data_IF_254027295152
#
_entry.id   IF_254027295152
#
_cell.length_a   1.000
_cell.length_b   1.000
_cell.length_c   1.000
_cell.angle_alpha   90.00
_cell.angle_beta   90.00
_cell.angle_gamma   90.00
#
_symmetry.space_group_name_H-M   'P 1'
#
loop_
_entity.id
_entity.type
_entity.pdbx_description
1 polymer ?
#
# COMPACT_ATOMS: atom_id res chain seq x y z
N UNK A 1 -24.74 -2.66 -29.02
CA UNK A 1 -23.55 -2.94 -28.69
C UNK A 1 -23.37 -3.96 -27.58
N UNK A 2 -23.13 -5.77 -28.16
CA UNK A 2 -23.43 -6.50 -26.78
C UNK A 2 -22.17 -5.98 -25.54
N UNK A 3 -23.18 -6.25 -24.70
CA UNK A 3 -21.75 -5.67 -23.46
C UNK A 3 -21.17 -7.44 -22.71
N UNK A 4 -19.71 -6.75 -23.25
CA UNK A 4 -18.99 -7.53 -23.13
C UNK A 4 -18.52 -7.71 -21.38
N UNK A 5 -19.18 -9.37 -21.02
CA UNK A 5 -19.39 -9.48 -19.21
C UNK A 5 -17.80 -10.24 -18.91
N UNK A 6 -17.32 -9.88 -18.22
CA UNK A 6 -16.17 -10.48 -17.07
C UNK A 6 -16.68 -10.95 -15.52
N UNK A 7 -15.63 -12.33 -15.12
CA UNK A 7 -16.25 -12.23 -13.70
C UNK A 7 -15.19 -11.56 -13.39
N UNK A 8 -15.78 -10.85 -11.83
CA UNK A 8 -15.21 -10.16 -10.43
C UNK A 8 -15.79 -10.67 -9.72
N UNK A 9 -15.02 -10.09 -8.27
CA UNK A 9 -15.57 -10.16 -6.60
C UNK A 9 -15.91 -8.45 -6.43
N UNK A 10 -17.23 -8.16 -6.51
CA UNK A 10 -17.71 -7.28 -5.82
C UNK A 10 -18.60 -7.13 -4.33
N UNK A 11 -18.99 -6.16 -3.63
CA UNK A 11 -19.49 -5.59 -2.73
C UNK A 11 -20.74 -5.39 -2.86
N UNK A 12 -21.79 -5.29 -3.00
CA UNK A 12 -23.34 -5.12 -2.38
C UNK A 12 -23.52 -3.47 -1.77
N UNK A 13 -23.04 -4.16 -1.10
CA UNK A 13 -23.03 -3.50 0.52
C UNK A 13 -21.55 -3.35 1.73
N UNK A 14 -21.38 -2.19 2.21
CA UNK A 14 -20.36 -2.08 3.27
C UNK A 14 -21.44 -3.42 4.52
N UNK A 15 -20.01 -4.00 4.84
CA UNK A 15 -20.29 -5.36 5.83
C UNK A 15 -18.68 -5.79 6.29
N UNK A 16 -18.88 -5.64 7.69
CA UNK A 16 -17.62 -6.02 8.66
C UNK A 16 -17.49 -7.61 8.05
N UNK A 17 -16.59 -7.66 7.78
CA UNK A 17 -15.96 -9.52 7.62
C UNK A 17 -17.06 -10.06 6.66
N UNK A 18 -18.07 -9.19 5.65
CA UNK A 18 -18.70 -9.84 4.56
C UNK A 18 -17.70 -10.49 3.23
N UNK A 19 -18.41 -11.36 3.00
CA UNK A 19 -18.19 -11.80 1.72
C UNK A 19 -17.82 -11.36 0.49
N UNK A 20 -17.31 -11.04 -0.20
CA UNK A 20 -17.96 -10.39 -1.49
C UNK A 20 -18.59 -11.79 -2.91
N UNK A 21 -19.22 -11.31 -3.67
CA UNK A 21 -19.63 -12.02 -4.37
C UNK A 21 -18.88 -12.70 -5.98
N UNK A 22 -18.89 -13.13 -6.03
CA UNK A 22 -18.40 -13.88 -7.27
C UNK A 22 -19.77 -13.33 -8.27
N UNK A 23 -19.56 -12.63 -9.93
CA UNK A 23 -20.40 -12.15 -10.11
C UNK A 23 -19.93 -11.79 -11.94
N UNK A 24 -20.66 -12.22 -12.96
CA UNK A 24 -20.28 -11.29 -14.19
C UNK A 24 -20.73 -10.09 -14.34
N UNK A 25 -19.96 -9.28 -14.83
CA UNK A 25 -19.90 -7.44 -14.60
C UNK A 25 -19.80 -6.75 -16.07
N UNK A 26 -20.13 -6.37 -16.39
CA UNK A 26 -19.86 -5.45 -17.49
C UNK A 26 -18.28 -4.73 -17.46
N UNK A 27 -17.38 -5.34 -18.81
CA UNK A 27 -16.28 -4.78 -19.03
C UNK A 27 -16.08 -3.43 -18.45
N UNK A 28 -15.03 -2.64 -17.74
CA UNK A 28 -14.91 -1.16 -17.86
C UNK A 28 -14.73 -0.51 -18.86
N UNK A 29 -15.27 0.50 -19.09
CA UNK A 29 -15.20 2.01 -20.42
C UNK A 29 -13.94 2.21 -20.21
N UNK A 30 -12.72 1.91 -21.39
CA UNK A 30 -12.02 2.78 -21.21
C UNK A 30 -12.21 4.02 -21.88
N UNK A 31 -11.60 4.65 -21.18
CA UNK A 31 -11.32 6.52 -21.15
C UNK A 31 -9.99 6.65 -22.82
N UNK A 32 -10.19 7.83 -22.99
CA UNK A 32 -9.45 8.41 -23.94
C UNK A 32 -7.69 8.27 -23.51
N UNK A 33 -7.76 8.28 -22.27
CA UNK A 33 -6.21 8.15 -21.77
C UNK A 33 -6.08 7.17 -21.12
N UNK A 34 -6.65 5.64 -20.69
CA UNK A 34 -6.22 4.51 -19.38
C UNK A 34 -6.00 3.54 -21.13
N UNK A 35 -5.53 2.52 -20.08
CA UNK A 35 -4.95 0.90 -20.35
C UNK A 35 -6.25 0.58 -20.27
N UNK A 36 -6.92 -0.71 -20.93
CA UNK A 36 -7.12 -1.64 -20.36
C UNK A 36 -6.15 -2.91 -20.39
N UNK A 37 -6.46 -3.59 -18.97
CA UNK A 37 -5.54 -4.59 -18.56
C UNK A 37 -5.86 -5.52 -18.47
N UNK A 38 -6.01 -6.61 -19.40
CA UNK A 38 -6.33 -8.22 -18.61
C UNK A 38 -5.76 -8.63 -17.60
N UNK A 39 -6.50 -8.89 -16.62
CA UNK A 39 -5.23 -9.27 -15.26
C UNK A 39 -5.11 -10.87 -15.26
N UNK A 40 -3.89 -10.88 -14.74
CA UNK A 40 -3.06 -11.99 -14.71
C UNK A 40 -2.83 -12.11 -13.67
N UNK A 41 -2.39 -11.17 -12.09
CA UNK A 41 -2.93 -11.08 -10.94
C UNK A 41 -2.83 -10.18 -9.95
N UNK A 42 -3.60 -10.00 -8.76
CA UNK A 42 -3.96 -8.74 -8.26
C UNK A 42 -3.72 -9.57 -6.62
N UNK A 43 -2.76 -8.52 -6.08
CA UNK A 43 -2.25 -8.22 -4.61
C UNK A 43 -3.33 -7.82 -3.85
N UNK A 44 -3.37 -8.67 -2.70
CA UNK A 44 -4.59 -8.26 -1.44
C UNK A 44 -3.93 -7.81 -0.13
N UNK A 45 -4.86 -6.28 -0.13
CA UNK A 45 -4.32 -5.23 1.03
C UNK A 45 -5.39 -5.48 2.07
N UNK A 46 -4.79 -5.42 3.17
CA UNK A 46 -5.86 -5.02 4.42
C UNK A 46 -6.91 -3.56 4.13
N UNK A 47 -6.67 -2.57 3.11
CA UNK A 47 -7.17 -1.70 2.60
C UNK A 47 -8.06 -2.56 1.82
N UNK A 48 -8.69 -3.74 1.35
CA UNK A 48 -9.49 -3.97 0.72
C UNK A 48 -10.49 -4.80 1.69
N UNK A 49 -10.52 -4.88 2.85
CA UNK A 49 -11.00 -5.08 3.82
C UNK A 49 -11.39 -4.17 4.25
N UNK A 50 -11.04 -3.26 5.19
CA UNK A 50 -11.33 -1.64 5.39
C UNK A 50 -12.43 -1.62 4.28
N UNK A 51 -11.81 -0.86 3.09
CA UNK A 51 -12.93 -0.87 2.16
C UNK A 51 -14.25 -1.42 2.21
N UNK A 52 -14.12 -2.89 2.19
CA UNK A 52 -15.28 -4.12 2.23
C UNK A 52 -15.77 -3.52 3.38
N UNK A 53 -15.39 -3.51 4.61
CA UNK A 53 -16.60 -2.84 5.95
C UNK A 53 -16.66 -1.63 6.17
N UNK A 54 -16.73 -0.59 5.35
CA UNK A 54 -17.09 1.05 5.33
C UNK A 54 -16.10 1.75 5.58
N UNK A 55 -14.99 1.10 6.69
CA UNK A 55 -14.02 2.41 7.18
C UNK A 55 -13.47 3.54 6.70
N UNK A 56 -13.92 3.43 5.42
CA UNK A 56 -13.52 5.04 4.48
C UNK A 56 -14.61 5.22 3.91
N UNK A 57 -16.14 5.06 3.95
CA UNK A 57 -16.85 4.98 3.56
C UNK A 57 -17.12 7.28 3.23
N UNK A 58 -17.22 7.92 4.45
CA UNK A 58 -16.71 8.59 4.69
C UNK A 58 -15.43 9.67 3.80
N UNK A 59 -15.22 9.04 3.79
CA UNK A 59 -13.27 10.10 3.10
C UNK A 59 -13.33 9.34 1.30
N UNK A 60 -13.92 8.02 1.26
CA UNK A 60 -13.80 7.55 -0.27
C UNK A 60 -15.16 6.34 -0.26
N UNK A 61 -16.22 7.69 -0.69
CA UNK A 61 -17.92 7.17 -0.93
C UNK A 61 -18.13 6.42 -2.41
N UNK A 62 -17.53 5.52 -2.12
CA UNK A 62 -17.51 4.63 -3.44
C UNK A 62 -19.59 4.54 -4.03
N UNK A 63 -19.88 3.64 -4.98
CA UNK A 63 -20.57 3.83 -5.58
C UNK A 63 -21.12 2.32 -5.47
N UNK A 64 -21.86 1.48 -5.19
CA UNK A 64 -22.28 -0.11 -4.87
C UNK A 64 -23.18 -0.32 -6.13
N UNK A 65 -22.98 -1.34 -6.59
CA UNK A 65 -22.05 -2.78 -6.40
C UNK A 65 -20.45 -2.02 -6.83
N UNK A 66 -19.82 -2.47 -6.07
CA UNK A 66 -18.09 -2.07 -6.09
C UNK A 66 -17.40 -3.18 -6.63
N UNK A 67 -16.40 -3.51 -7.39
CA UNK A 67 -15.36 -4.57 -7.55
C UNK A 67 -13.93 -4.01 -6.97
N UNK A 68 -13.70 -4.71 -5.90
CA UNK A 68 -12.89 -4.56 -5.04
C UNK A 68 -11.46 -4.99 -5.42
N UNK A 69 -10.20 -4.74 -4.88
CA UNK A 69 -8.93 -4.80 -5.13
C UNK A 69 -8.19 -3.55 -5.47
N UNK A 70 -6.80 -3.11 -5.26
CA UNK A 70 -5.81 -2.33 -5.42
C UNK A 70 -4.64 -2.52 -5.85
N UNK A 71 -4.30 -3.58 -6.51
CA UNK A 71 -3.04 -4.09 -7.27
C UNK A 71 -3.40 -4.88 -8.30
N UNK A 72 -2.46 -4.54 -9.20
CA UNK A 72 -2.73 -5.17 -10.50
C UNK A 72 -1.29 -5.67 -11.36
N UNK A 73 -1.15 -6.66 -11.84
CA UNK A 73 -0.53 -7.25 -12.97
C UNK A 73 -1.42 -8.20 -14.15
N UNK A 74 -0.62 -7.62 -14.89
CA UNK A 74 -1.36 -8.45 -16.34
C UNK A 74 -0.85 -7.71 -17.75
N UNK A 75 -1.34 -7.94 -18.70
CA UNK A 75 -1.28 -7.10 -20.07
C UNK A 75 -2.08 -6.33 -20.58
N UNK A 76 -1.73 -5.59 -21.41
CA UNK A 76 -2.62 -4.66 -21.85
C UNK A 76 -3.16 -5.42 -23.28
N UNK A 77 -4.93 -4.96 -23.13
CA UNK A 77 -5.26 -5.14 -24.37
C UNK A 77 -5.75 -4.55 -25.37
N UNK A 78 -6.33 -3.17 -24.80
CA UNK A 78 -6.73 -1.77 -25.20
C UNK A 78 -6.10 -0.45 -24.97
N UNK A 79 -5.72 0.22 -25.66
CA UNK A 79 -5.44 1.48 -24.98
C UNK A 79 -6.51 2.59 -25.62
N UNK A 80 -6.69 4.03 -24.73
CA UNK A 80 -7.61 4.92 -25.35
C UNK A 80 -6.75 5.54 -26.42
N UNK A 81 -7.44 6.48 -27.16
CA UNK A 81 -6.68 7.49 -28.27
C UNK A 81 -5.66 8.11 -27.98
N UNK A 82 -5.42 9.00 -26.45
CA UNK A 82 -4.38 9.39 -26.09
C UNK A 82 -3.22 9.21 -25.54
N UNK A 83 -3.19 7.66 -25.28
CA UNK A 83 -2.21 6.59 -24.90
C UNK A 83 -0.92 6.43 -25.84
N UNK A 84 0.23 6.81 -25.62
CA UNK A 84 1.37 6.56 -26.42
C UNK A 84 1.73 5.87 -26.18
N UNK A 85 2.59 5.67 -24.53
CA UNK A 85 3.40 4.99 -24.13
C UNK A 85 3.30 3.30 -23.89
N UNK A 86 2.27 2.87 -23.98
CA UNK A 86 1.93 1.27 -23.99
C UNK A 86 0.88 1.12 -25.20
N UNK A 87 1.02 -0.13 -25.59
CA UNK A 87 0.54 -0.91 -26.45
C UNK A 87 -0.07 -1.97 -26.61
N UNK A 88 -1.12 -2.82 -27.04
CA UNK A 88 -0.98 -3.94 -26.75
C UNK A 88 -0.25 -5.09 -26.90
N UNK A 89 -0.33 -5.61 -25.68
CA UNK A 89 0.53 -7.25 -25.53
C UNK A 89 2.03 -6.65 -24.56
N UNK A 90 1.82 -5.36 -23.95
CA UNK A 90 2.48 -4.79 -23.04
C UNK A 90 2.40 -5.71 -21.17
N UNK A 91 3.34 -5.98 -20.98
CA UNK A 91 3.45 -6.49 -19.47
C UNK A 91 3.21 -5.07 -18.43
N UNK A 92 2.27 -5.09 -17.67
CA UNK A 92 2.41 -3.95 -16.66
C UNK A 92 1.48 -4.17 -15.47
N UNK A 93 2.20 -3.38 -14.07
CA UNK A 93 1.81 -3.11 -12.72
C UNK A 93 1.22 -2.05 -12.79
N UNK A 94 0.07 -1.72 -11.71
CA UNK A 94 -0.50 -0.67 -11.46
C UNK A 94 -0.81 -0.61 -10.53
N UNK A 95 -1.20 0.48 -9.44
CA UNK A 95 -2.15 0.45 -8.87
C UNK A 95 -2.78 1.32 -8.82
N UNK A 96 -4.40 1.19 -9.47
CA UNK A 96 -5.17 2.38 -9.84
C UNK A 96 -5.47 3.10 -8.93
N UNK A 97 -5.81 4.61 -9.57
CA UNK A 97 -6.37 5.60 -8.42
C UNK A 97 -7.44 4.92 -7.76
N UNK A 98 -7.71 5.96 -6.27
CA UNK A 98 -8.33 5.28 -5.55
C UNK A 98 -9.56 5.00 -5.61
N UNK A 99 -10.55 6.06 -6.88
CA UNK A 99 -11.75 5.95 -7.43
C UNK A 99 -11.92 5.08 -8.29
N UNK A 100 -11.06 4.61 -9.02
CA UNK A 100 -11.55 3.39 -9.84
C UNK A 100 -10.51 2.35 -9.90
N UNK A 101 -10.56 1.40 -8.53
CA UNK A 101 -10.15 0.37 -7.35
C UNK A 101 -10.95 -0.92 -8.38
N UNK A 102 -10.66 -1.88 -8.84
CA UNK A 102 -11.21 -3.27 -9.26
C UNK A 102 -10.67 -3.98 -10.01
N UNK A 103 -9.52 -4.63 -8.81
CA UNK A 103 -8.36 -5.46 -9.93
C UNK A 103 -9.34 -6.98 -9.37
N UNK A 104 -9.91 -7.18 -8.32
CA UNK A 104 -10.53 -8.71 -8.53
C UNK A 104 -11.52 -8.74 -9.53
N UNK A 105 -11.34 -8.78 -10.52
CA UNK A 105 -11.81 -9.37 -12.08
C UNK A 105 -10.91 -9.33 -13.12
N UNK A 106 -11.71 -9.85 -14.29
CA UNK A 106 -10.60 -10.17 -15.36
C UNK A 106 -9.98 -9.07 -16.25
N UNK A 107 -10.83 -7.83 -16.47
CA UNK A 107 -10.14 -6.90 -16.86
C UNK A 107 -10.36 -5.63 -15.73
N UNK A 108 -9.40 -3.90 -16.16
CA UNK A 108 -9.96 -3.34 -15.71
C UNK A 108 -9.11 -2.39 -16.46
N UNK A 109 -9.44 -0.98 -16.99
CA UNK A 109 -9.35 -0.23 -17.50
C UNK A 109 -8.40 1.19 -16.25
N UNK A 110 -7.42 1.13 -16.28
CA UNK A 110 -6.29 2.20 -15.79
C UNK A 110 -6.17 3.15 -16.30
N UNK A 111 -5.82 4.58 -15.83
CA UNK A 111 -5.19 5.56 -16.36
C UNK A 111 -3.85 5.47 -16.63
N UNK A 112 -3.34 5.80 -17.46
CA UNK A 112 -1.89 5.59 -18.20
C UNK A 112 -0.58 6.24 -17.28
N UNK A 113 -0.92 7.32 -16.47
CA UNK A 113 -0.06 7.73 -15.61
C UNK A 113 -0.12 7.23 -14.64
N UNK A 114 -1.12 5.76 -13.95
CA UNK A 114 -0.81 5.39 -12.78
C UNK A 114 0.06 3.92 -13.09
N UNK A 115 0.31 3.52 -14.39
CA UNK A 115 0.74 2.40 -14.95
C UNK A 115 2.04 2.61 -14.90
N UNK A 116 3.16 1.41 -14.69
CA UNK A 116 3.87 1.00 -15.37
C UNK A 116 4.53 -0.02 -16.37
N UNK A 117 5.89 -0.49 -16.84
CA UNK A 117 6.10 -1.58 -17.62
C UNK A 117 6.55 -2.54 -16.18
N UNK A 118 5.74 -3.60 -16.29
CA UNK A 118 6.25 -4.68 -15.13
C UNK A 118 7.78 -4.87 -15.37
N UNK A 119 8.23 -4.83 -14.14
CA UNK A 119 9.77 -5.55 -13.96
C UNK A 119 9.96 -7.02 -14.89
N UNK A 120 11.13 -7.16 -15.75
CA UNK A 120 11.48 -7.88 -16.33
C UNK A 120 11.77 -9.29 -15.51
N UNK A 121 12.16 -8.73 -14.65
CA UNK A 121 12.78 -10.36 -13.76
C UNK A 121 11.57 -10.81 -12.60
N UNK A 122 10.57 -10.36 -12.68
CA UNK A 122 9.13 -10.81 -12.18
C UNK A 122 8.34 -11.40 -12.80
N UNK A 123 7.64 -12.38 -12.49
CA UNK A 123 6.51 -13.30 -12.17
C UNK A 123 5.35 -12.19 -12.08
N UNK A 124 4.18 -12.17 -12.96
CA UNK A 124 2.71 -11.33 -12.58
C UNK A 124 2.42 -11.61 -10.99
N UNK A 125 2.89 -12.79 -10.50
CA UNK A 125 2.23 -12.94 -9.14
C UNK A 125 3.24 -11.71 -8.27
N UNK A 126 4.36 -11.84 -8.68
CA UNK A 126 5.65 -10.73 -7.92
C UNK A 126 5.15 -9.57 -8.16
N UNK A 127 4.92 -8.84 -9.40
CA UNK A 127 4.49 -7.81 -10.13
C UNK A 127 3.45 -7.20 -9.19
N UNK A 128 2.21 -8.11 -9.27
CA UNK A 128 0.85 -8.07 -8.60
C UNK A 128 1.11 -7.49 -7.10
N UNK A 129 2.32 -8.05 -6.34
CA UNK A 129 2.30 -8.10 -5.21
C UNK A 129 3.18 -6.52 -4.73
N UNK A 130 3.51 -5.71 -5.71
CA UNK A 130 4.67 -4.41 -5.30
C UNK A 130 3.95 -3.54 -4.79
N UNK A 131 2.61 -2.51 -6.16
CA UNK A 131 2.47 -1.38 -6.08
C UNK A 131 1.94 -0.69 -5.15
N UNK A 132 1.16 -1.14 -4.70
CA UNK A 132 0.63 -0.32 -3.39
C UNK A 132 1.58 -0.04 -2.44
N UNK A 133 2.45 -1.00 -1.75
CA UNK A 133 3.13 -1.41 -0.64
C UNK A 133 4.67 -0.63 -0.85
N UNK A 134 4.72 -0.95 -2.38
CA UNK A 134 6.43 -0.32 -2.89
C UNK A 134 5.79 1.34 -2.88
N UNK A 135 4.65 1.69 -3.83
CA UNK A 135 4.45 3.24 -3.51
C UNK A 135 4.63 3.94 -2.02
N UNK A 136 3.24 2.68 -1.15
CA UNK A 136 3.71 3.28 -0.20
C UNK A 136 4.81 3.77 0.88
N UNK A 137 5.83 2.68 0.82
CA UNK A 137 7.37 2.95 1.24
C UNK A 137 8.01 4.06 0.45
N UNK A 138 7.51 4.34 -0.83
CA UNK A 138 8.46 5.13 -1.79
C UNK A 138 7.63 7.14 -1.16
N UNK A 139 6.68 6.94 -1.31
CA UNK A 139 5.98 8.22 -0.67
C UNK A 139 6.06 8.32 0.77
N UNK A 140 6.47 7.92 1.45
CA UNK A 140 6.90 7.62 3.27
C UNK A 140 8.13 8.13 3.43
N UNK A 141 9.34 7.17 2.89
CA UNK A 141 10.40 7.10 2.98
C UNK A 141 11.54 8.60 2.01
N UNK A 142 10.70 8.56 0.82
CA UNK A 142 11.69 9.43 -0.27
C UNK A 142 10.90 10.83 -0.43
N UNK A 143 9.43 10.94 -0.39
CA UNK A 143 8.73 12.43 -0.50
C UNK A 143 8.59 12.79 0.77
N UNK A 144 8.15 12.28 1.83
CA UNK A 144 7.43 12.66 2.91
C UNK A 144 8.85 12.75 3.77
N UNK A 145 9.52 11.82 4.49
CA UNK A 145 10.38 11.74 5.20
C UNK A 145 11.74 12.47 4.69
N UNK A 146 11.77 12.45 3.06
CA UNK A 146 13.36 13.08 2.47
C UNK A 146 14.54 11.77 3.44
N UNK A 147 14.21 10.88 3.60
CA UNK A 147 15.21 10.31 4.30
C UNK A 147 16.54 10.53 3.96
N UNK A 148 17.57 10.26 4.40
CA UNK A 148 18.90 10.50 3.93
C UNK A 148 20.06 9.52 4.66
N UNK A 149 21.12 9.59 3.80
CA UNK A 149 22.29 8.61 4.13
C UNK A 149 22.22 8.89 5.49
N UNK A 150 23.11 7.97 6.41
CA UNK A 150 23.21 8.14 7.91
C UNK A 150 22.43 8.07 8.98
N UNK A 151 20.99 8.43 8.55
CA UNK A 151 19.66 8.73 9.15
C UNK A 151 19.32 7.21 9.86
N UNK A 152 18.77 7.57 11.21
CA UNK A 152 18.11 6.25 11.35
C UNK A 152 16.40 6.06 11.48
N UNK A 153 16.00 5.09 11.03
CA UNK A 153 14.58 4.92 10.47
C UNK A 153 13.93 3.39 11.71
N UNK A 154 12.97 4.19 11.92
CA UNK A 154 12.62 2.76 12.73
C UNK A 154 10.99 2.62 12.12
N UNK A 155 10.97 1.07 10.86
CA UNK A 155 9.69 0.72 10.64
C UNK A 155 9.03 -0.10 11.29
N UNK A 156 8.10 0.42 11.63
CA UNK A 156 6.90 -0.87 12.22
C UNK A 156 6.52 -2.21 11.63
N UNK A 157 6.09 -3.17 12.12
CA UNK A 157 5.55 -4.23 11.34
C UNK A 157 6.37 -4.61 9.89
N UNK A 158 7.94 -4.60 10.35
CA UNK A 158 8.93 -5.06 8.91
C UNK A 158 8.74 -6.52 8.32
N UNK A 159 7.66 -7.31 8.72
CA UNK A 159 7.26 -8.07 8.17
C UNK A 159 5.99 -8.48 7.14
N UNK A 160 6.00 -7.59 7.43
CA UNK A 160 4.37 -7.31 6.86
C UNK A 160 4.40 -6.17 5.25
N UNK A 161 3.70 -6.36 4.40
CA UNK A 161 3.74 -5.67 2.78
C UNK A 161 4.60 -4.82 2.90
N UNK A 162 4.39 -3.56 3.79
CA UNK A 162 4.70 -2.12 3.27
C UNK A 162 6.11 -2.40 4.03
N UNK A 163 6.70 -3.11 5.27
CA UNK A 163 7.64 -3.24 6.03
C UNK A 163 8.47 -3.77 5.26
N UNK A 164 8.64 -5.05 4.52
CA UNK A 164 9.24 -5.53 3.66
C UNK A 164 10.03 -5.02 2.64
N UNK A 165 9.42 -3.86 1.83
CA UNK A 165 10.03 -2.94 0.85
C UNK A 165 10.48 -1.58 1.38
N UNK A 166 9.80 -1.14 2.62
CA UNK A 166 10.87 -0.10 2.97
C UNK A 166 11.52 -0.59 3.67
N UNK A 167 11.95 -1.31 4.40
CA UNK A 167 13.15 -1.91 4.74
C UNK A 167 14.20 -1.92 3.86
N UNK A 168 13.65 -2.55 2.33
CA UNK A 168 15.12 -2.82 1.68
C UNK A 168 15.25 -1.03 0.57
N UNK A 169 14.29 -0.12 0.76
CA UNK A 169 14.23 0.91 0.60
C UNK A 169 15.18 1.86 1.14
N UNK A 170 14.64 1.95 2.48
CA UNK A 170 15.42 2.66 3.32
C UNK A 170 16.93 2.88 3.61
N UNK A 171 17.44 0.99 3.27
CA UNK A 171 19.26 -0.14 3.31
C UNK A 171 19.39 0.68 2.30
N UNK A 172 18.64 0.51 1.05
CA UNK A 172 19.13 0.97 -0.41
C UNK A 172 19.47 2.96 -0.35
N UNK A 173 18.53 3.34 0.54
CA UNK A 173 18.95 5.22 0.86
C UNK A 173 20.27 5.61 1.20
N UNK A 174 20.60 4.60 2.01
CA UNK A 174 22.05 4.56 2.98
C UNK A 174 21.06 4.58 4.54
N UNK A 175 20.53 4.62 5.22
CA UNK A 175 19.65 4.71 6.60
C UNK A 175 19.87 3.09 7.28
N UNK A 176 20.61 3.48 8.36
CA UNK A 176 20.85 3.02 9.56
C UNK A 176 18.64 2.52 9.62
N UNK A 177 18.56 1.31 10.47
CA UNK A 177 17.16 0.44 9.72
C UNK A 177 17.16 -0.15 11.14
N UNK A 178 15.74 0.16 11.68
CA UNK A 178 15.44 -0.72 12.81
C UNK A 178 14.04 -0.82 12.22
N UNK A 179 13.46 -2.15 12.88
CA UNK A 179 11.94 -2.43 13.06
C UNK A 179 11.38 -3.50 13.81
N UNK A 180 10.40 -3.52 14.11
CA UNK A 180 9.89 -4.40 14.98
C UNK A 180 9.25 -5.62 14.00
N UNK A 181 9.79 -6.60 15.11
CA UNK A 181 8.45 -7.98 14.27
C UNK A 181 7.93 -9.26 15.35
N UNK A 182 7.89 -10.14 15.04
CA UNK A 182 7.75 -11.10 15.82
C UNK A 182 8.46 -12.36 15.83
N UNK A 183 8.72 -12.86 16.74
CA UNK A 183 9.70 -13.86 16.83
C UNK A 183 10.10 -14.98 15.34
N UNK A 184 9.19 -14.98 15.08
CA UNK A 184 8.92 -16.30 13.71
C UNK A 184 9.51 -15.38 12.60
N UNK A 185 9.80 -13.80 12.40
CA UNK A 185 10.43 -13.55 11.54
C UNK A 185 11.62 -12.53 11.56
N UNK A 186 11.87 -12.43 12.77
CA UNK A 186 13.26 -12.27 12.79
C UNK A 186 14.00 -12.26 11.91
N UNK A 187 14.48 -13.82 10.88
CA UNK A 187 15.52 -13.93 10.25
C UNK A 187 15.31 -13.44 8.98
N UNK A 188 13.54 -13.45 8.34
CA UNK A 188 13.15 -12.42 7.16
C UNK A 188 13.49 -10.99 7.32
N UNK A 189 13.29 -10.27 8.83
CA UNK A 189 13.44 -9.21 8.02
C UNK A 189 14.99 -8.86 7.86
N UNK A 190 15.93 -9.05 9.11
CA UNK A 190 17.06 -9.24 9.17
C UNK A 190 17.60 -9.52 7.51
N UNK A 191 17.39 -10.48 6.96
CA UNK A 191 17.88 -10.71 5.73
C UNK A 191 17.03 -9.59 4.80
N UNK A 192 16.21 -8.86 4.77
CA UNK A 192 15.56 -7.83 3.94
C UNK A 192 16.68 -6.20 4.41
N UNK A 193 17.88 -6.67 5.49
CA UNK A 193 18.79 -5.61 5.75
C UNK A 193 18.46 -4.27 6.62
N UNK A 194 17.74 -5.46 7.91
CA UNK A 194 17.04 -4.65 9.36
C UNK A 194 18.53 -4.62 10.05
N UNK A 195 18.91 -3.55 10.21
CA UNK A 195 20.16 -3.38 11.58
C UNK A 195 20.21 -3.87 13.02
N UNK A 196 18.66 -3.30 13.52
CA UNK A 196 18.12 -3.82 14.38
C UNK A 196 16.88 -4.04 14.11
N UNK A 197 16.48 -5.08 15.29
CA UNK A 197 15.53 -6.46 14.93
C UNK A 197 14.83 -6.11 16.61
N UNK A 198 13.74 -5.35 16.52
CA UNK A 198 12.81 -5.51 18.18
C UNK A 198 12.32 -6.55 17.86
N UNK A 199 11.91 -7.72 18.82
CA UNK A 199 10.73 -8.54 19.06
C UNK A 199 9.98 -8.07 20.04
N UNK A 200 8.88 -7.15 19.58
CA UNK A 200 7.86 -6.60 20.11
C UNK A 200 7.32 -8.40 20.87
N UNK A 201 7.70 -9.36 21.18
CA UNK A 201 7.11 -10.32 22.10
C UNK A 201 7.57 -10.55 23.44
N UNK A 202 8.75 -9.87 23.31
CA UNK A 202 9.95 -10.08 24.18
C UNK A 202 10.86 -8.68 24.87
N UNK A 203 10.78 -7.37 23.75
CA UNK A 203 11.15 -6.07 24.25
C UNK A 203 10.56 -5.23 23.57
N UNK A 204 10.18 -4.07 24.62
CA UNK A 204 9.59 -2.87 24.77
C UNK A 204 10.33 -1.89 23.65
N UNK A 205 10.09 -1.66 22.51
CA UNK A 205 10.93 -0.83 21.59
C UNK A 205 11.11 0.16 21.92
N UNK A 206 10.11 0.89 22.71
CA UNK A 206 10.38 2.37 23.21
C UNK A 206 11.49 2.48 24.34
N UNK A 207 11.72 1.76 24.96
CA UNK A 207 12.81 1.12 25.96
C UNK A 207 13.98 1.37 25.42
N UNK A 208 13.79 0.13 24.16
CA UNK A 208 15.62 0.04 23.60
C UNK A 208 16.04 1.23 22.23
N UNK A 209 15.00 1.39 21.55
CA UNK A 209 15.47 2.63 20.49
C UNK A 209 15.47 3.99 21.37
N UNK A 210 16.41 4.87 20.92
CA UNK A 210 16.69 6.45 21.07
C UNK A 210 17.15 6.91 19.77
N UNK A 211 17.03 7.88 19.47
CA UNK A 211 17.36 8.98 18.74
C UNK A 211 17.41 8.82 17.29
N UNK A 212 16.02 8.50 16.86
CA UNK A 212 15.52 8.58 15.85
C UNK A 212 15.24 9.10 14.82
N UNK A 213 15.58 9.48 13.65
CA UNK A 213 15.26 10.64 12.68
C UNK A 213 13.82 10.69 12.06
N UNK A 214 13.42 9.38 11.90
CA UNK A 214 12.43 8.76 11.44
C UNK A 214 11.49 7.48 11.49
N UNK A 215 10.18 7.48 11.84
CA UNK A 215 9.39 6.34 12.33
C UNK A 215 8.72 6.75 11.24
N UNK A 216 8.10 5.15 11.01
CA UNK A 216 7.22 4.76 9.75
C UNK A 216 6.15 4.13 10.45
N UNK A 217 4.96 4.33 11.41
CA UNK A 217 3.94 3.87 12.02
C UNK A 217 2.57 3.18 10.68
N UNK A 218 2.35 1.33 10.97
CA UNK A 218 1.61 0.67 9.84
C UNK A 218 0.62 0.49 11.29
N UNK A 219 0.80 0.96 12.79
CA UNK A 219 -0.04 -0.03 13.72
C UNK A 219 -0.58 0.97 14.37
N UNK A 220 -1.24 0.78 15.26
CA UNK A 220 -2.63 1.37 16.11
C UNK A 220 -2.32 2.48 16.80
N UNK A 221 -3.13 2.85 17.77
CA UNK A 221 -2.88 3.67 18.79
C UNK A 221 -1.47 4.12 19.46
N UNK A 222 -1.21 3.20 20.17
CA UNK A 222 -0.57 2.65 21.09
C UNK A 222 0.73 2.45 20.46
N UNK A 223 1.28 1.91 19.80
CA UNK A 223 2.54 1.93 18.77
C UNK A 223 2.63 3.71 18.31
N UNK A 224 1.53 3.90 17.50
CA UNK A 224 1.90 5.47 17.20
C UNK A 224 2.56 6.40 18.23
N UNK A 225 1.64 6.30 19.78
CA UNK A 225 2.13 6.99 20.79
C UNK A 225 3.67 6.97 21.20
N UNK A 226 3.61 5.57 21.87
CA UNK A 226 5.32 5.14 21.57
C UNK A 226 6.19 5.40 21.19
N UNK A 227 5.84 5.79 20.03
CA UNK A 227 7.00 5.94 18.75
C UNK A 227 7.43 7.44 18.87
N UNK A 228 6.54 8.37 19.45
CA UNK A 228 7.61 9.30 20.16
C UNK A 228 8.39 9.66 20.76
N UNK A 229 8.63 8.26 21.68
CA UNK A 229 9.60 8.11 22.56
C UNK A 229 11.04 7.94 22.15
N UNK A 230 10.70 7.11 20.74
CA UNK A 230 12.28 6.48 20.31
C UNK A 230 12.82 7.73 19.45
N UNK A 231 11.75 8.79 18.94
CA UNK A 231 12.25 9.72 17.92
C UNK A 231 13.32 11.33 18.45
N UNK A 232 14.17 11.69 18.35
CA UNK A 232 14.89 12.95 18.46
C UNK A 232 13.78 14.19 18.26
N UNK A 233 14.50 14.95 19.31
CA UNK A 233 13.80 16.51 18.34
C UNK A 233 14.41 16.59 16.79
N UNK A 234 13.37 17.23 15.82
CA UNK A 234 13.15 17.29 14.94
C UNK A 234 12.58 16.54 14.00
N UNK A 235 12.92 15.02 14.51
CA UNK A 235 12.21 13.96 14.49
C UNK A 235 10.71 13.57 13.35
N UNK A 236 10.95 12.65 12.63
CA UNK A 236 9.08 12.78 11.79
C UNK A 236 8.38 11.28 12.13
N UNK A 237 7.14 11.48 12.65
CA UNK A 237 6.75 10.46 12.64
C UNK A 237 5.45 10.50 11.73
N UNK A 238 5.81 9.51 10.59
CA UNK A 238 4.96 9.46 9.30
C UNK A 238 3.99 7.99 10.06
N UNK A 239 2.56 8.18 9.73
CA UNK A 239 1.64 7.12 9.97
C UNK A 239 0.66 7.08 8.88
N UNK A 240 0.65 5.45 8.56
CA UNK A 240 -0.20 5.27 7.48
C UNK A 240 -1.67 4.75 8.10
N UNK A 241 -1.82 4.94 9.12
CA UNK A 241 -2.83 3.98 10.30
C UNK A 241 -3.17 4.61 10.68
N UNK A 242 -2.70 5.49 11.57
CA UNK A 242 -2.97 7.10 12.23
C UNK A 242 -4.00 7.61 11.69
N UNK A 243 -4.77 9.21 12.59
CA UNK A 243 -5.24 9.23 12.13
C UNK A 243 -4.51 10.89 11.46
N UNK A 244 -5.78 10.86 10.40
CA UNK A 244 -5.35 12.12 9.48
C UNK A 244 -5.42 13.61 9.57
N UNK A 245 -4.59 13.61 9.03
CA UNK A 245 -3.58 15.33 9.59
C UNK A 245 -4.51 16.63 8.73
N UNK A 246 -4.48 17.93 8.89
CA UNK A 246 -5.24 18.39 7.85
C UNK A 246 -4.51 18.74 6.79
N UNK A 247 -3.92 18.79 6.99
CA UNK A 247 -2.51 18.56 5.21
C UNK A 247 -2.79 17.72 4.22
N UNK A 248 -3.46 16.31 5.02
CA UNK A 248 -3.86 15.17 3.99
C UNK A 248 -5.48 15.81 3.81
N UNK A 249 -6.53 16.23 4.49
CA UNK A 249 -7.45 16.63 4.22
C UNK A 249 -7.34 17.83 3.25
N UNK A 250 -6.35 18.69 2.91
CA UNK A 250 -6.30 19.43 1.65
C UNK A 250 -5.63 19.24 0.02
N UNK A 251 -4.84 18.26 0.38
CA UNK A 251 -4.75 17.16 -0.61
C UNK A 251 -5.02 16.64 -1.22
N UNK A 252 -6.41 16.02 -0.81
CA UNK A 252 -7.59 15.56 -0.76
C UNK A 252 -8.87 16.24 -1.41
N UNK A 253 -8.54 17.67 -1.38
CA UNK A 253 -10.00 18.64 -1.76
C UNK A 253 -10.67 18.49 -0.61
N UNK A 254 -10.42 17.79 -0.04
CA UNK A 254 -11.76 17.62 1.45
C UNK A 254 -12.46 19.41 1.47
N UNK A 255 -13.82 19.16 2.02
CA UNK A 255 -14.89 20.07 2.31
C UNK A 255 -14.23 20.89 3.96
N UNK A 256 -14.25 22.02 3.89
CA UNK A 256 -13.96 22.55 5.52
C UNK A 256 -14.53 22.07 6.24
N UNK A 257 -15.55 21.27 6.54
CA UNK A 257 -15.92 20.87 7.86
C UNK A 257 -15.05 19.31 8.01
N UNK A 258 -15.01 18.48 6.62
CA UNK A 258 -14.59 16.98 7.25
C UNK A 258 -12.62 17.02 7.39
N UNK A 259 -11.88 18.74 7.14
CA UNK A 259 -10.82 19.17 7.34
C UNK A 259 -10.88 19.87 8.95
N UNK A 260 -11.83 19.94 9.41
CA UNK A 260 -12.04 20.24 10.86
C UNK A 260 -12.39 19.26 11.76
N UNK A 261 -12.84 18.20 11.32
CA UNK A 261 -13.15 16.79 11.91
C UNK A 261 -11.46 15.85 11.92
N UNK A 262 -10.56 16.19 10.90
CA UNK A 262 -9.61 15.72 11.08
C UNK A 262 -8.72 16.22 11.54
N UNK A 263 -9.02 17.86 11.65
CA UNK A 263 -7.80 18.67 12.60
C UNK A 263 -8.40 18.15 14.19
N UNK A 264 -9.21 17.77 14.18
CA UNK A 264 -9.97 17.02 15.82
C UNK A 264 -9.61 16.20 15.83
N UNK A 265 -9.42 14.51 15.32
CA UNK A 265 -8.89 13.57 15.48
C UNK A 265 -7.50 13.54 15.43
N UNK A 266 -6.61 14.38 14.61
CA UNK A 266 -5.33 14.51 15.52
C UNK A 266 -4.70 15.37 15.85
N UNK A 267 -5.49 15.85 16.76
CA UNK A 267 -5.27 16.94 17.78
C UNK A 267 -4.25 16.49 18.91
N UNK A 268 -4.88 15.34 19.50
CA UNK A 268 -4.03 14.33 20.61
C UNK A 268 -2.53 14.11 20.42
N UNK A 269 -2.17 13.54 19.08
CA UNK A 269 -1.32 13.28 18.59
C UNK A 269 -0.23 14.52 17.99
N UNK A 270 -0.75 15.24 17.58
CA UNK A 270 -0.33 16.27 16.98
C UNK A 270 0.23 17.20 17.93
N UNK A 271 -0.18 17.91 19.39
CA UNK A 271 -0.01 18.23 20.45
C UNK A 271 1.07 17.26 21.38
N UNK A 272 0.90 15.98 20.98
CA UNK A 272 1.91 15.63 21.45
C UNK A 272 3.05 15.55 20.97
N UNK A 273 3.45 15.45 19.75
CA UNK A 273 4.43 15.42 18.98
C UNK A 273 5.16 17.19 19.17
N UNK A 274 4.27 17.83 18.83
CA UNK A 274 4.68 19.04 18.81
C UNK A 274 5.63 19.89 20.24
N UNK A 275 5.20 19.29 21.21
CA UNK A 275 6.25 19.10 22.66
C UNK A 275 6.85 18.68 23.01
N UNK A 276 7.46 17.60 21.85
CA UNK A 276 9.07 16.88 21.50
C UNK A 276 9.54 17.81 20.53
N UNK A 277 8.80 18.57 19.77
CA UNK A 277 9.19 18.98 18.49
C UNK A 277 9.83 18.31 17.67
N UNK A 278 8.76 17.13 17.56
CA UNK A 278 8.33 16.27 16.50
C UNK A 278 7.21 16.84 15.29
N UNK A 279 7.47 16.29 14.03
CA UNK A 279 6.59 16.59 13.03
C UNK A 279 5.61 15.09 12.70
N UNK A 280 4.40 15.34 12.92
CA UNK A 280 3.57 14.57 12.75
C UNK A 280 3.19 14.55 11.05
N UNK A 281 2.88 13.14 10.08
CA UNK A 281 2.08 13.59 9.25
C UNK A 281 1.28 11.93 8.75
N UNK A 282 0.18 12.02 8.75
CA UNK A 282 -0.53 11.70 8.06
C UNK A 282 -0.07 11.00 6.31
N UNK A 283 -0.15 9.86 5.85
CA UNK A 283 -0.32 9.26 4.57
C UNK A 283 -1.06 8.52 4.05
N UNK A 284 -1.78 8.96 3.26
CA UNK A 284 -2.77 7.87 2.34
C UNK A 284 -2.34 8.07 0.80
N UNK A 285 -1.37 6.96 0.59
CA UNK A 285 -0.41 6.65 -0.67
C UNK A 285 -1.49 7.02 -1.65
N UNK A 286 -1.37 7.65 -3.06
CA UNK A 286 -1.70 7.79 -4.32
C UNK A 286 -1.00 6.66 -4.88
N UNK A 287 -1.85 6.77 -6.39
CA UNK A 287 -1.23 6.33 -7.49
C UNK A 287 -0.12 6.94 -8.61
N UNK A 288 0.70 6.38 -8.71
CA UNK A 288 1.64 7.14 -9.88
C UNK A 288 2.63 6.38 -10.52
N UNK A 289 2.23 5.99 -11.24
CA UNK A 289 3.39 5.38 -12.94
C UNK A 289 5.07 5.54 -12.60
N UNK A 290 4.74 6.79 -12.79
CA UNK A 290 6.44 7.40 -12.79
C UNK A 290 6.82 6.80 -11.25
N UNK A 291 6.45 7.14 -10.72
CA UNK A 291 7.03 6.37 -9.35
C UNK A 291 7.26 4.49 -9.50
N UNK A 292 6.12 4.09 -10.11
CA UNK A 292 6.65 2.70 -9.83
C UNK A 292 7.74 2.53 -11.17
N UNK A 293 7.86 3.37 -11.70
CA UNK A 293 9.31 3.22 -13.27
C UNK A 293 10.63 3.09 -12.57
N UNK A 294 10.73 4.14 -11.26
CA UNK A 294 11.65 4.41 -10.39
C UNK A 294 11.53 3.03 -9.69
N UNK A 295 10.83 2.44 -9.15
CA UNK A 295 11.03 1.24 -8.18
C UNK A 295 10.92 0.17 -9.18
N UNK A 296 10.48 0.08 -10.45
CA UNK A 296 10.50 -0.93 -11.83
C UNK A 296 12.86 -0.94 -11.84
N UNK A 297 12.92 0.13 -11.47
CA UNK A 297 14.73 0.56 -11.99
C UNK A 297 15.33 -0.30 -11.01
N UNK A 298 14.68 -0.30 -9.53
CA UNK A 298 15.26 -1.14 -8.48
C UNK A 298 15.29 -2.41 -8.22
N UNK A 299 13.79 -2.92 -8.71
CA UNK A 299 13.59 -4.08 -8.53
C UNK A 299 14.33 -5.04 -9.34
N UNK A 300 14.66 -4.66 -10.54
CA UNK A 300 15.40 -5.24 -11.82
C UNK A 300 16.82 -5.17 -11.83
N UNK A 301 17.37 -4.27 -10.92
CA UNK A 301 18.93 -4.34 -9.82
C UNK A 301 19.12 -5.35 -8.87
N UNK A 302 17.97 -5.62 -8.85
CA UNK A 302 17.97 -6.21 -7.36
C UNK A 302 18.12 -6.33 -6.12
N UNK A 303 17.78 -4.77 -5.64
CA UNK A 303 17.84 -3.83 -4.83
C UNK A 303 16.83 -3.78 -3.81
N UNK A 304 15.39 -4.12 -4.32
CA UNK A 304 14.18 -4.95 -4.25
C UNK A 304 13.31 -5.99 -4.81
N UNK A 305 13.02 -6.52 -3.85
CA UNK A 305 12.58 -7.65 -3.81
C UNK A 305 11.11 -8.21 -3.40
N UNK A 306 10.29 -9.08 -4.22
CA UNK A 306 9.11 -8.80 -3.39
C UNK A 306 8.97 -10.09 -2.42
N UNK A 307 8.29 -10.47 -1.38
CA UNK A 307 7.99 -11.11 -0.86
C UNK A 307 6.47 -11.38 -0.86
N UNK A 308 6.78 -12.70 -1.11
CA UNK A 308 4.96 -13.30 -1.26
C UNK A 308 4.76 -14.45 -0.23
N UNK A 309 3.90 -14.16 0.59
CA UNK A 309 3.23 -15.54 1.55
C UNK A 309 2.64 -16.54 1.26
N UNK A 310 1.68 -16.07 -0.10
CA UNK A 310 0.68 -17.32 -0.57
C UNK A 310 -0.34 -15.99 -2.06
N UNK A 311 0.00 -17.18 -2.43
CA UNK A 311 -0.45 -16.71 -3.62
C UNK A 311 -2.13 -17.87 -3.78
N UNK A 312 -3.13 -17.19 -3.99
CA UNK A 312 -4.81 -17.96 -3.99
C UNK A 312 -5.31 -17.75 -5.29
N UNK A 313 -6.02 -18.54 -5.61
CA UNK A 313 -6.86 -19.09 -6.97
C UNK A 313 -8.15 -18.02 -7.11
N UNK A 314 -7.84 -17.37 -8.17
CA UNK A 314 -9.36 -16.10 -8.10
C UNK A 314 -10.54 -16.62 -7.70
N UNK A 315 -10.81 -18.38 -7.82
CA UNK A 315 -12.20 -18.05 -7.40
C UNK A 315 -12.48 -18.41 -5.48
N UNK A 316 -10.79 -18.25 -4.86
CA UNK A 316 -10.40 -18.14 -3.42
C UNK A 316 -10.20 -16.74 -2.94
N UNK A 317 -10.76 -15.59 -3.76
CA UNK A 317 -10.72 -14.27 -3.20
C UNK A 317 -10.74 -14.11 -2.03
N UNK A 318 -12.06 -14.31 -1.42
CA UNK A 318 -12.39 -14.19 -0.42
C UNK A 318 -11.74 -14.98 1.17
N UNK A 319 -11.37 -16.25 0.89
CA UNK A 319 -10.32 -16.98 1.56
C UNK A 319 -8.67 -16.14 1.79
N UNK A 320 -8.67 -15.31 0.59
CA UNK A 320 -7.19 -14.48 0.68
C UNK A 320 -7.53 -13.49 1.28
N UNK A 321 -8.64 -12.39 1.40
CA UNK A 321 -9.09 -11.63 2.51
C UNK A 321 -9.22 -12.17 3.72
N UNK A 322 -9.61 -13.19 3.94
CA UNK A 322 -9.53 -13.21 5.49
C UNK A 322 -8.19 -13.87 5.89
N UNK A 323 -7.58 -14.65 5.15
CA UNK A 323 -6.04 -14.71 5.48
C UNK A 323 -5.60 -13.55 6.04
N UNK A 324 -5.36 -12.56 5.07
CA UNK A 324 -4.78 -10.57 5.27
C UNK A 324 -5.51 -9.88 6.44
N UNK A 325 -6.62 -10.34 6.63
CA UNK A 325 -7.68 -9.89 7.85
C UNK A 325 -6.94 -10.64 9.22
N UNK A 326 -6.52 -12.08 9.24
CA UNK A 326 -5.76 -12.77 10.31
C UNK A 326 -4.58 -11.60 10.58
N UNK A 327 -3.87 -10.77 9.96
CA UNK A 327 -2.57 -10.14 10.50
C UNK A 327 -1.40 -10.82 10.51
N UNK A 328 -1.76 -12.60 10.10
CA UNK A 328 -0.06 -13.22 10.07
C UNK A 328 1.00 -13.81 8.70
N UNK A 329 0.06 -13.21 7.56
CA UNK A 329 0.58 -12.88 6.82
C UNK A 329 2.34 -12.45 6.74
N UNK A 330 2.93 -12.81 6.00
CA UNK A 330 4.89 -12.18 5.75
C UNK A 330 4.87 -11.99 4.49
N UNK A 331 5.02 -10.10 4.71
CA UNK A 331 4.84 -10.03 3.01
C UNK A 331 3.11 -9.80 2.43
N UNK A 332 3.43 -9.73 1.44
CA UNK A 332 1.98 -9.96 0.60
C UNK A 332 1.21 -11.32 0.35
N UNK A 333 0.15 -11.48 0.00
CA UNK A 333 -0.53 -12.15 -0.52
C UNK A 333 -1.64 -11.61 -1.70
N UNK A 334 -1.62 -12.99 -2.63
CA UNK A 334 -1.88 -12.54 -4.12
C UNK A 334 -2.72 -13.46 -4.80
N UNK A 335 -3.65 -13.36 -5.91
CA UNK A 335 -4.84 -13.98 -6.02
C UNK A 335 -4.09 -13.97 -7.82
N UNK A 336 -4.44 -15.08 -8.29
CA UNK A 336 -3.76 -15.27 -9.51
C UNK A 336 -4.98 -15.90 -10.15
N UNK A 337 -5.20 -14.62 -11.29
CA UNK A 337 -6.74 -14.44 -12.03
C UNK A 337 -6.70 -15.57 -13.22
N UNK A 338 -5.29 -15.63 -14.08
CA UNK A 338 -5.38 -16.44 -14.95
C UNK A 338 -3.99 -16.97 -15.07
#
# INVERSE_FOLDING_TARGET
MKVSLMKSFLIDRYAKGGALRLSESPEPELRVNDVMVEIRAAGVNLLDNKIRDGEFKLILPYRLPLVLGNDVAGVVVRVGANVRQFKPGDEVYARPAQDRIGTFAEYIAVDATDVAMKPTNLTMEEAASMPLVALTAWQVLVDKAKLRRGQKVLIHAGSGGVGTIAIQLAKHLGAYVATTTSTANVALVKSLGADVVVDYKKDDFEKVLKGYDVVLNSLGKDTLEKSLAVLKPGGKLISISGPPDPDFARQNGSGWLLRQVMRLLSSGIRRKSKRRSISYSFLFMTANGGQLEEITSLIEAGVIRPVIDRVFPFERTNEALDYVETGRAKGKVVVSVR
#
